data_IF_360700333108
#
_entry.id   IF_360700333108
#
_cell.length_a   1.000
_cell.length_b   1.000
_cell.length_c   1.000
_cell.angle_alpha   90.00
_cell.angle_beta   90.00
_cell.angle_gamma   90.00
#
_symmetry.space_group_name_H-M   'P 1'
#
loop_
_entity.id
_entity.type
_entity.pdbx_description
1 polymer ?
#
# COMPACT_ATOMS: atom_id res chain seq x y z
N UNK A 1 -51.08 2.91 37.10
CA UNK A 1 -50.49 2.47 36.01
C UNK A 1 -49.94 1.00 36.41
N UNK A 2 -50.08 0.20 36.04
CA UNK A 2 -50.30 -1.37 36.22
C UNK A 2 -48.71 -1.79 36.60
N UNK A 3 -48.38 -2.59 37.91
CA UNK A 3 -47.14 -2.82 37.97
C UNK A 3 -46.30 -3.25 37.21
N UNK A 4 -47.14 -4.16 36.72
CA UNK A 4 -46.66 -5.33 35.47
C UNK A 4 -45.97 -4.50 34.17
N UNK A 5 -46.57 -3.11 34.04
CA UNK A 5 -45.93 -2.30 33.09
C UNK A 5 -44.64 -1.74 33.80
N UNK A 6 -44.51 -0.81 34.99
CA UNK A 6 -43.32 -0.76 35.15
C UNK A 6 -42.30 -1.29 35.69
N UNK A 7 -42.73 -2.60 35.67
CA UNK A 7 -41.23 -3.38 35.70
C UNK A 7 -40.67 -4.08 34.43
N UNK A 8 -41.55 -4.19 33.33
CA UNK A 8 -41.47 -4.46 31.84
C UNK A 8 -40.09 -3.25 31.25
N UNK A 9 -40.86 -2.22 31.82
CA UNK A 9 -40.00 -0.32 31.41
C UNK A 9 -38.82 -0.64 31.88
N UNK A 10 -38.71 -0.93 33.11
CA UNK A 10 -37.10 -0.91 34.09
C UNK A 10 -36.38 -1.63 33.40
N UNK A 11 -37.28 -2.75 33.33
CA UNK A 11 -36.26 -4.14 32.83
C UNK A 11 -35.88 -3.60 31.34
N UNK A 12 -36.59 -2.69 30.50
CA UNK A 12 -36.32 -2.82 29.05
C UNK A 12 -35.22 -1.71 29.48
N UNK A 13 -34.80 -0.70 30.02
CA UNK A 13 -34.08 0.42 30.17
C UNK A 13 -32.53 -0.06 30.51
N UNK A 14 -32.57 -1.08 31.81
CA UNK A 14 -31.72 -1.98 32.37
C UNK A 14 -31.25 -2.50 31.04
N UNK A 15 -31.88 -3.30 30.11
CA UNK A 15 -31.03 -4.12 29.43
C UNK A 15 -30.56 -3.14 27.83
N UNK A 16 -31.09 -2.09 28.05
CA UNK A 16 -30.37 -0.85 26.95
C UNK A 16 -29.27 -0.21 27.33
N UNK A 17 -29.44 0.03 28.86
CA UNK A 17 -28.42 0.51 29.40
C UNK A 17 -27.17 -0.61 29.60
N UNK A 18 -27.38 -1.88 29.82
CA UNK A 18 -26.23 -2.92 29.54
C UNK A 18 -25.05 -2.77 28.22
N UNK A 19 -26.35 -2.76 27.02
CA UNK A 19 -26.20 -3.05 25.84
C UNK A 19 -25.08 -1.72 25.51
N UNK A 20 -25.55 -0.27 26.07
CA UNK A 20 -24.73 0.92 26.22
C UNK A 20 -23.20 0.59 26.88
N UNK A 21 -23.21 0.23 27.51
CA UNK A 21 -22.11 -0.03 28.44
C UNK A 21 -21.10 -1.06 27.96
N UNK A 22 -21.76 -2.01 26.77
CA UNK A 22 -20.89 -2.62 26.31
C UNK A 22 -20.49 -2.28 24.64
N UNK A 23 -21.10 -1.63 24.21
CA UNK A 23 -21.08 -1.06 23.22
C UNK A 23 -19.92 0.15 23.53
N UNK A 24 -20.13 0.86 24.48
CA UNK A 24 -18.95 1.50 24.53
C UNK A 24 -17.71 1.17 25.21
N UNK A 25 -17.77 0.34 25.78
CA UNK A 25 -16.54 -0.74 26.14
C UNK A 25 -15.57 -0.75 24.70
N UNK A 26 -16.67 -1.86 24.00
CA UNK A 26 -15.79 -2.03 22.49
C UNK A 26 -15.62 -1.42 21.65
N UNK A 27 -16.26 0.31 21.43
CA UNK A 27 -15.96 1.22 21.08
C UNK A 27 -14.88 2.11 21.12
N UNK A 28 -14.54 2.56 22.58
CA UNK A 28 -13.76 3.32 22.92
C UNK A 28 -12.84 2.36 23.86
N UNK A 29 -13.06 2.09 24.72
CA UNK A 29 -11.64 1.07 25.54
C UNK A 29 -10.84 0.10 24.92
N UNK A 30 -11.80 -0.69 24.02
CA UNK A 30 -11.32 -2.01 23.06
C UNK A 30 -10.92 -1.36 22.16
N UNK A 31 -11.33 -0.18 21.15
CA UNK A 31 -10.59 0.20 20.31
C UNK A 31 -9.42 0.29 19.03
N UNK A 32 -8.46 0.16 20.01
CA UNK A 32 -7.28 0.15 19.43
C UNK A 32 -6.73 -1.11 19.79
N UNK A 33 -7.25 -2.33 20.35
CA UNK A 33 -6.87 -3.85 20.41
C UNK A 33 -7.45 -4.01 19.46
N UNK A 34 -8.99 -3.84 18.87
CA UNK A 34 -9.77 -4.73 18.11
C UNK A 34 -8.95 -4.26 16.71
N UNK A 35 -8.71 -2.66 16.34
CA UNK A 35 -7.87 -2.26 15.28
C UNK A 35 -6.56 -2.72 14.98
N UNK A 36 -5.74 -3.19 15.87
CA UNK A 36 -4.74 -3.76 16.03
C UNK A 36 -4.61 -5.56 15.78
N UNK A 37 -5.71 -6.23 15.97
CA UNK A 37 -6.00 -7.49 15.68
C UNK A 37 -5.45 -7.75 14.07
N UNK A 38 -4.40 -9.15 13.87
CA UNK A 38 -4.46 -9.11 13.01
C UNK A 38 -5.59 -10.03 11.83
N UNK A 39 -6.72 -10.41 12.48
CA UNK A 39 -7.76 -10.36 11.84
C UNK A 39 -9.00 -9.54 11.37
N UNK A 40 -8.56 -8.43 12.09
CA UNK A 40 -9.30 -7.45 11.07
C UNK A 40 -8.38 -6.29 9.64
N UNK A 41 -8.42 -6.98 9.02
CA UNK A 41 -7.98 -6.82 7.73
C UNK A 41 -8.98 -5.63 6.89
N UNK A 42 -10.10 -5.13 7.70
CA UNK A 42 -10.99 -4.18 7.15
C UNK A 42 -10.60 -2.47 6.72
N UNK A 43 -9.53 -2.38 7.69
CA UNK A 43 -8.71 -1.49 7.59
C UNK A 43 -7.49 -1.45 6.66
N UNK A 44 -6.83 -2.48 6.47
CA UNK A 44 -5.73 -2.61 5.44
C UNK A 44 -6.78 -2.85 4.07
N UNK A 45 -7.68 -3.13 4.22
CA UNK A 45 -8.91 -3.86 2.39
C UNK A 45 -9.51 -1.90 2.10
N UNK A 46 -9.61 -1.62 3.26
CA UNK A 46 -10.28 -0.13 3.17
C UNK A 46 -8.89 0.87 2.20
N UNK A 47 -7.76 0.88 2.76
CA UNK A 47 -6.50 1.50 2.64
C UNK A 47 -5.97 1.24 1.23
N UNK A 48 -6.17 -0.06 1.29
CA UNK A 48 -5.53 -1.03 -0.53
C UNK A 48 -6.81 -0.10 -1.42
N UNK A 49 -7.61 -0.09 -1.14
CA UNK A 49 -9.26 0.71 -1.73
C UNK A 49 -8.64 2.10 -2.62
N UNK A 50 -7.64 2.73 -2.04
CA UNK A 50 -7.49 4.41 -1.92
C UNK A 50 -6.75 4.83 -3.35
N UNK A 51 -6.93 5.50 -3.78
CA UNK A 51 -5.93 6.28 -4.63
C UNK A 51 -4.49 6.41 -3.89
N UNK A 52 -3.32 5.82 -4.55
CA UNK A 52 -2.36 5.52 -3.68
C UNK A 52 -0.96 7.11 -5.29
N UNK A 53 -0.38 7.39 -4.43
CA UNK A 53 0.35 8.86 -4.84
C UNK A 53 1.45 7.55 -6.28
N UNK A 54 2.03 8.34 -7.25
CA UNK A 54 2.86 7.56 -8.16
C UNK A 54 4.51 7.85 -7.69
N UNK A 55 5.17 6.74 -7.90
CA UNK A 55 6.71 6.84 -8.35
C UNK A 55 7.30 7.03 -9.59
N UNK A 56 7.78 8.22 -9.49
CA UNK A 56 8.57 8.37 -10.66
C UNK A 56 9.81 8.55 -10.81
N UNK A 57 10.86 8.78 -11.97
CA UNK A 57 12.35 9.26 -11.81
C UNK A 57 12.27 10.33 -12.28
N UNK A 58 13.39 11.25 -12.27
CA UNK A 58 13.47 12.08 -12.26
C UNK A 58 13.47 12.81 -13.87
N UNK A 59 13.53 12.25 -14.62
CA UNK A 59 13.11 12.48 -16.13
C UNK A 59 11.42 12.22 -16.09
N UNK A 60 10.99 11.87 -15.17
CA UNK A 60 9.36 11.29 -15.28
C UNK A 60 8.92 10.39 -15.73
N UNK A 61 9.53 9.31 -15.49
CA UNK A 61 9.23 7.92 -15.89
C UNK A 61 8.33 7.11 -14.78
N UNK A 62 7.36 6.71 -14.89
CA UNK A 62 6.55 6.44 -13.76
C UNK A 62 7.36 4.59 -14.09
N UNK A 63 7.17 4.92 -12.04
CA UNK A 63 8.03 3.30 -11.74
C UNK A 63 6.72 2.84 -11.02
N UNK A 64 5.77 3.27 -10.42
CA UNK A 64 4.43 2.76 -9.82
C UNK A 64 3.67 3.91 -10.06
N UNK A 65 2.08 3.81 -9.92
CA UNK A 65 1.30 3.87 -10.35
C UNK A 65 0.08 3.24 -10.06
N UNK A 66 -0.88 4.15 -9.53
CA UNK A 66 -2.63 3.56 -9.11
C UNK A 66 -3.48 3.75 -10.40
N UNK A 67 -3.71 2.85 -10.78
CA UNK A 67 -4.90 2.95 -12.11
C UNK A 67 -6.68 2.54 -11.55
N UNK A 68 -7.65 2.99 -12.08
CA UNK A 68 -8.89 2.50 -11.56
C UNK A 68 -9.21 1.49 -12.42
N UNK A 69 -9.68 0.21 -11.72
CA UNK A 69 -10.03 -1.06 -12.18
C UNK A 69 -11.25 -0.59 -13.33
N UNK A 70 -11.22 -0.77 -14.33
CA UNK A 70 -11.87 -1.14 -15.66
C UNK A 70 -13.20 -2.26 -15.36
N UNK A 71 -14.29 -1.89 -14.96
CA UNK A 71 -15.30 -2.96 -14.96
C UNK A 71 -15.49 -3.78 -15.88
N UNK A 72 -15.44 -3.47 -16.80
CA UNK A 72 -15.34 -4.20 -18.31
C UNK A 72 -14.55 -5.22 -17.92
N UNK A 73 -13.54 -5.46 -17.81
CA UNK A 73 -12.21 -5.79 -18.06
C UNK A 73 -12.30 -6.76 -16.62
N UNK A 74 -12.96 -6.54 -15.00
CA UNK A 74 -13.19 -7.28 -14.19
C UNK A 74 -14.27 -7.16 -13.37
N UNK A 75 -15.53 -7.93 -14.05
CA UNK A 75 -16.68 -7.18 -13.28
C UNK A 75 -17.10 -7.61 -11.92
N UNK A 76 -16.16 -8.82 -11.30
CA UNK A 76 -16.68 -9.21 -9.76
C UNK A 76 -15.21 -8.53 -9.12
N UNK A 77 -13.99 -7.78 -9.35
CA UNK A 77 -13.37 -6.87 -8.62
C UNK A 77 -14.49 -6.27 -7.49
N UNK A 78 -13.68 -6.37 -6.27
CA UNK A 78 -14.27 -5.74 -5.35
C UNK A 78 -13.50 -4.67 -4.68
N UNK A 79 -12.50 -4.01 -5.31
CA UNK A 79 -11.80 -2.79 -5.49
C UNK A 79 -12.03 -2.38 -6.92
N UNK A 80 -11.79 -0.96 -5.92
CA UNK A 80 -11.77 0.08 -7.76
C UNK A 80 -10.45 0.60 -7.90
N UNK A 81 -9.74 0.48 -7.51
CA UNK A 81 -8.14 0.51 -7.66
C UNK A 81 -7.14 -0.20 -7.52
N UNK A 82 -6.27 -0.14 -8.65
CA UNK A 82 -4.91 -1.44 -8.66
C UNK A 82 -3.72 -0.85 -8.56
N UNK A 83 -2.48 -1.52 -8.07
CA UNK A 83 -1.43 -0.54 -7.83
C UNK A 83 -0.91 -1.32 -9.34
N UNK A 84 -0.40 -0.54 -9.83
CA UNK A 84 0.34 -0.99 -11.08
C UNK A 84 2.09 -0.58 -11.23
N UNK A 85 3.02 -1.51 -11.86
CA UNK A 85 4.08 -1.23 -12.15
C UNK A 85 4.60 -1.19 -13.46
N UNK A 86 4.79 -0.29 -14.31
CA UNK A 86 4.73 -0.37 -15.81
C UNK A 86 6.22 -0.66 -16.24
N UNK A 87 7.33 -0.36 -15.66
CA UNK A 87 8.67 -0.58 -15.60
C UNK A 87 8.99 -2.59 -15.27
N UNK A 88 8.38 -2.82 -14.85
CA UNK A 88 8.28 -4.46 -14.23
C UNK A 88 9.47 -4.25 -13.20
N UNK A 89 9.86 -5.13 -14.03
CA UNK A 89 11.52 -5.79 -13.31
C UNK A 89 12.63 -4.84 -13.21
N UNK A 90 12.39 -3.89 -13.50
CA UNK A 90 13.85 -2.62 -14.21
C UNK A 90 13.85 -2.22 -12.79
N UNK A 91 13.19 -1.48 -11.94
CA UNK A 91 13.29 -0.93 -10.61
C UNK A 91 12.25 -1.98 -9.44
N UNK A 92 11.86 -3.21 -9.74
CA UNK A 92 11.53 -4.05 -8.49
C UNK A 92 12.44 -3.85 -7.16
N UNK A 93 13.68 -4.19 -7.36
CA UNK A 93 14.24 -3.78 -6.06
C UNK A 93 14.64 -2.41 -5.31
N UNK A 94 13.99 -1.82 -5.71
CA UNK A 94 13.81 0.01 -5.37
C UNK A 94 12.31 0.32 -5.02
N UNK A 95 11.96 0.18 -5.82
CA UNK A 95 10.03 0.28 -5.53
C UNK A 95 9.32 -0.39 -4.60
N UNK A 96 9.58 -1.68 -4.47
CA UNK A 96 9.50 -3.15 -4.23
C UNK A 96 8.06 -3.24 -4.91
N UNK A 97 7.16 -3.50 -3.64
CA UNK A 97 5.67 -3.60 -4.25
C UNK A 97 4.40 -3.14 -2.79
N UNK A 98 3.54 -3.38 -3.07
CA UNK A 98 2.29 -2.94 -1.88
C UNK A 98 1.39 -3.60 -2.45
N UNK A 99 1.13 -4.82 -2.29
CA UNK A 99 0.09 -6.33 -2.07
C UNK A 99 -0.73 -5.98 -0.63
N UNK A 100 -2.43 -6.36 -0.96
CA UNK A 100 -2.97 -6.98 0.04
C UNK A 100 -2.56 -8.11 1.36
N UNK A 101 -2.54 -8.29 2.42
CA UNK A 101 -2.41 -9.22 2.99
C UNK A 101 -0.35 -9.28 3.35
N UNK A 102 -0.28 -9.23 2.51
CA UNK A 102 1.43 -9.15 2.34
C UNK A 102 2.43 -7.97 2.85
N UNK A 103 1.30 -6.98 2.43
CA UNK A 103 2.42 -5.59 3.05
C UNK A 103 3.00 -5.15 1.81
N UNK A 104 3.90 -4.21 1.88
CA UNK A 104 4.63 -3.27 1.31
C UNK A 104 6.14 -3.62 1.78
N UNK A 105 7.23 -3.34 0.49
CA UNK A 105 8.67 -3.25 0.37
C UNK A 105 9.48 -1.94 0.41
N UNK A 106 10.47 -2.26 0.73
CA UNK A 106 11.69 -0.97 -0.12
C UNK A 106 10.63 0.35 -0.10
N UNK A 107 10.50 1.63 -1.75
CA UNK A 107 10.03 2.99 -1.29
C UNK A 107 8.45 2.58 -0.88
N UNK A 108 8.26 1.54 -1.67
CA UNK A 108 6.82 1.43 -1.31
C UNK A 108 6.36 1.45 0.30
N UNK A 109 7.22 0.98 1.16
CA UNK A 109 7.10 0.77 2.63
C UNK A 109 7.49 2.28 3.25
N UNK A 110 8.65 2.55 2.51
CA UNK A 110 9.57 3.44 3.64
C UNK A 110 9.03 5.27 3.34
N UNK A 111 8.34 5.39 2.09
CA UNK A 111 7.54 6.40 1.73
C UNK A 111 5.98 6.41 1.36
N UNK A 112 5.57 5.53 2.86
CA UNK A 112 3.89 4.84 2.84
C UNK A 112 2.68 6.01 2.89
N UNK A 113 3.64 6.75 4.05
CA UNK A 113 2.87 8.35 4.75
C UNK A 113 2.83 9.04 3.35
N UNK A 114 3.82 9.20 3.04
CA UNK A 114 3.33 10.36 1.37
C UNK A 114 2.47 9.67 0.45
N UNK A 115 2.70 8.44 0.06
CA UNK A 115 2.22 8.18 -1.00
C UNK A 115 0.95 7.61 -0.77
N UNK A 116 0.27 7.09 0.77
CA UNK A 116 -1.27 7.21 1.27
C UNK A 116 -1.95 8.19 1.38
N UNK A 117 -0.87 9.66 1.79
CA UNK A 117 -1.78 11.05 1.37
C UNK A 117 -2.02 11.28 3.65
N UNK A 118 -1.14 10.29 4.02
CA UNK A 118 -1.01 9.93 5.95
C UNK A 118 -0.04 11.30 6.50
N UNK A 119 0.49 11.73 6.14
CA UNK A 119 1.41 12.56 6.33
C UNK A 119 0.75 14.03 7.15
N UNK A 120 1.40 14.19 8.16
CA UNK A 120 0.46 15.39 8.76
C UNK A 120 0.67 16.63 8.30
N UNK A 121 1.07 17.17 7.17
CA UNK A 121 0.81 18.19 6.33
C UNK A 121 -0.22 17.82 5.29
N UNK A 122 -0.57 16.91 4.59
CA UNK A 122 -1.86 16.36 3.96
C UNK A 122 -3.02 16.30 4.59
N UNK A 123 -2.70 16.24 6.06
CA UNK A 123 -3.91 15.98 7.02
C UNK A 123 -4.48 17.42 7.24
N UNK A 124 -3.33 18.31 7.28
CA UNK A 124 -3.84 19.80 7.53
C UNK A 124 -4.18 20.76 6.21
N UNK A 125 -3.92 20.01 5.44
CA UNK A 125 -4.41 20.65 3.96
C UNK A 125 -6.04 19.84 3.84
N UNK A 126 -6.14 18.97 3.83
CA UNK A 126 -7.38 18.22 3.97
C UNK A 126 -8.65 18.40 5.27
N UNK A 127 -7.96 19.17 6.25
CA UNK A 127 -8.72 19.88 7.39
C UNK A 127 -8.91 21.38 6.74
N UNK A 128 -8.61 22.13 6.22
CA UNK A 128 -9.07 23.15 5.44
C UNK A 128 -9.87 23.12 4.58
N UNK A 129 -10.03 22.38 3.68
CA UNK A 129 -11.31 21.86 2.43
C UNK A 129 -11.83 20.89 3.05
N UNK A 130 -12.92 21.11 4.49
CA UNK A 130 -14.06 20.22 5.08
C UNK A 130 -15.24 19.91 3.95
N UNK A 131 -15.01 19.81 2.87
CA UNK A 131 -15.94 19.52 1.75
C UNK A 131 -15.14 18.90 0.18
N UNK A 132 -14.12 18.93 0.11
CA UNK A 132 -13.43 18.00 -0.77
C UNK A 132 -12.78 16.43 -0.75
N UNK A 133 -13.22 15.91 -1.09
CA UNK A 133 -12.90 14.17 -1.47
C UNK A 133 -11.24 14.60 -1.68
N UNK A 134 -10.73 15.28 -1.87
CA UNK A 134 -8.94 15.50 -2.78
C UNK A 134 -8.68 13.96 -2.41
N UNK A 135 -7.83 13.65 -3.68
CA UNK A 135 -6.78 12.88 -3.10
C UNK A 135 -5.60 13.50 -2.70
N UNK A 136 -5.35 13.29 -1.53
CA UNK A 136 -4.41 13.51 -1.13
C UNK A 136 -2.81 13.13 -1.08
N UNK A 137 -2.96 11.96 -1.96
CA UNK A 137 -1.63 11.28 -2.38
C UNK A 137 -0.28 12.07 -3.02
N UNK A 138 1.09 11.80 -1.93
CA UNK A 138 1.91 12.83 -2.27
C UNK A 138 2.53 12.01 -3.93
N UNK A 139 3.25 12.59 -4.74
CA UNK A 139 4.27 11.83 -5.68
C UNK A 139 5.58 11.59 -5.09
N UNK A 140 6.44 10.58 -5.26
CA UNK A 140 7.97 10.22 -4.82
C UNK A 140 8.14 10.47 -5.89
N UNK A 141 9.55 11.55 -6.26
CA UNK A 141 10.39 11.56 -7.05
C UNK A 141 11.47 11.37 -7.02
N UNK A 142 12.34 10.81 -7.48
CA UNK A 142 13.41 9.65 -7.17
C UNK A 142 14.62 10.70 -7.97
N UNK A 143 15.81 10.72 -7.48
CA UNK A 143 17.19 10.89 -8.72
C UNK A 143 17.52 10.00 -9.76
N UNK A 144 17.14 8.93 -9.59
CA UNK A 144 17.28 7.70 -10.87
C UNK A 144 16.77 8.29 -12.24
N UNK A 145 17.51 7.81 -13.17
CA UNK A 145 17.39 8.49 -14.68
C UNK A 145 16.97 7.35 -15.38
N UNK A 146 16.06 7.23 -16.29
CA UNK A 146 15.48 5.61 -16.55
C UNK A 146 16.31 5.25 -17.96
N UNK A 147 17.24 5.70 -18.47
CA UNK A 147 18.26 5.59 -19.71
C UNK A 147 19.76 4.92 -18.75
N UNK A 148 20.23 6.10 -18.15
CA UNK A 148 20.91 5.13 -17.35
C UNK A 148 20.57 3.76 -16.49
N UNK A 149 19.18 3.30 -15.93
CA UNK A 149 18.71 2.54 -15.53
C UNK A 149 19.02 1.28 -16.60
N UNK A 150 18.60 1.55 -17.56
CA UNK A 150 18.12 0.44 -19.11
C UNK A 150 19.74 0.12 -18.94
N UNK A 151 20.89 0.92 -19.42
CA UNK A 151 21.96 0.97 -19.55
C UNK A 151 22.56 0.19 -18.37
N UNK A 152 22.70 0.31 -17.46
CA UNK A 152 22.82 -0.61 -16.49
C UNK A 152 22.39 -1.71 -16.11
N UNK A 153 21.53 -2.16 -16.55
CA UNK A 153 20.30 -3.62 -16.76
C UNK A 153 21.12 -4.45 -18.16
N UNK A 154 21.40 -3.51 -19.30
CA UNK A 154 22.08 -4.21 -19.71
C UNK A 154 23.32 -4.55 -19.88
N UNK A 155 24.27 -3.70 -18.69
CA UNK A 155 25.53 -3.51 -18.37
C UNK A 155 26.18 -4.92 -17.48
N UNK A 156 25.03 -4.95 -16.96
CA UNK A 156 25.31 -6.65 -15.77
C UNK A 156 24.62 -7.63 -16.66
N UNK A 157 23.55 -7.72 -17.37
CA UNK A 157 22.83 -8.77 -18.13
C UNK A 157 22.47 -9.95 -17.41
N UNK A 158 22.83 -10.91 -17.49
CA UNK A 158 22.35 -12.32 -16.63
C UNK A 158 23.46 -12.51 -15.45
N UNK A 159 24.13 -11.56 -15.47
CA UNK A 159 25.18 -12.28 -14.24
C UNK A 159 24.47 -11.61 -12.99
N UNK A 160 24.38 -12.38 -12.08
CA UNK A 160 24.60 -11.83 -10.18
C UNK A 160 24.87 -10.93 -9.61
N UNK A 161 24.47 -9.99 -9.11
CA UNK A 161 24.83 -8.80 -8.52
C UNK A 161 24.38 -7.40 -8.71
N UNK A 162 24.90 -6.46 -9.01
CA UNK A 162 24.56 -5.26 -8.58
C UNK A 162 25.31 -4.08 -9.31
N UNK A 163 24.95 -2.87 -9.97
CA UNK A 163 24.94 -1.92 -10.97
C UNK A 163 24.31 -0.39 -9.46
N UNK A 164 25.52 0.29 -9.31
CA UNK A 164 25.05 1.44 -8.48
C UNK A 164 25.92 2.58 -9.49
N UNK A 165 25.11 3.19 -10.62
CA UNK A 165 25.68 4.79 -10.92
C UNK A 165 25.30 6.03 -10.21
N UNK A 166 25.99 6.65 -9.81
CA UNK A 166 26.01 7.85 -8.97
C UNK A 166 26.86 9.07 -9.47
N UNK A 167 25.97 10.29 -9.09
CA UNK A 167 26.88 11.42 -9.43
C UNK A 167 28.30 11.53 -8.17
N UNK A 168 29.55 11.72 -8.50
CA UNK A 168 30.39 12.42 -7.63
C UNK A 168 30.45 13.52 -6.57
N UNK A 169 29.66 14.58 -7.37
CA UNK A 169 29.48 16.06 -7.54
C UNK A 169 28.10 16.11 -6.07
N UNK A 170 27.19 15.26 -6.79
CA UNK A 170 26.33 16.01 -5.95
C UNK A 170 25.57 14.34 -4.84
N UNK A 171 26.80 13.60 -5.16
CA UNK A 171 26.29 12.07 -4.72
C UNK A 171 24.65 11.55 -5.00
N UNK A 172 24.01 12.20 -6.17
CA UNK A 172 22.85 11.70 -6.49
C UNK A 172 23.09 10.40 -6.79
N UNK A 173 22.04 9.09 -6.17
CA UNK A 173 21.99 8.07 -7.49
C UNK A 173 21.01 8.14 -8.64
N UNK A 174 21.91 7.75 -9.73
CA UNK A 174 21.20 8.38 -11.05
C UNK A 174 20.75 6.60 -11.87
N UNK A 175 21.61 5.58 -11.00
CA UNK A 175 21.01 3.93 -11.85
C UNK A 175 21.17 3.52 -10.42
N UNK A 176 20.27 2.15 -10.19
CA UNK A 176 20.75 1.16 -9.30
C UNK A 176 19.85 0.06 -9.62
N UNK A 177 20.46 -1.31 -10.18
CA UNK A 177 20.09 -1.80 -10.40
C UNK A 177 20.52 -3.40 -10.11
N UNK A 178 19.98 -4.66 -9.69
CA UNK A 178 20.22 -5.40 -8.89
C UNK A 178 19.74 -6.96 -10.24
N UNK A 179 20.58 -7.98 -10.21
CA UNK A 179 19.74 -9.21 -11.24
C UNK A 179 20.37 -10.69 -9.95
N UNK A 180 19.45 -11.13 -9.61
CA UNK A 180 18.11 -11.05 -9.98
C UNK A 180 17.47 -10.74 -9.20
N UNK A 181 15.79 -10.45 -10.15
CA UNK A 181 14.97 -9.30 -10.25
C UNK A 181 13.71 -10.07 -10.44
N UNK A 182 12.43 -9.35 -9.93
CA UNK A 182 11.03 -10.15 -10.25
C UNK A 182 9.77 -9.00 -10.83
N UNK A 183 9.28 -9.55 -11.33
CA UNK A 183 8.15 -8.16 -12.06
C UNK A 183 7.11 -8.07 -10.28
N UNK A 184 7.03 -7.14 -10.09
CA UNK A 184 6.04 -6.46 -8.39
C UNK A 184 4.61 -7.01 -9.34
N UNK A 185 4.33 -6.53 -10.54
CA UNK A 185 3.22 -7.32 -10.53
C UNK A 185 2.74 -8.59 -10.68
N UNK A 186 3.47 -9.56 -10.37
CA UNK A 186 2.85 -11.03 -10.11
C UNK A 186 2.66 -11.38 -8.85
N UNK A 187 2.66 -10.07 -7.45
CA UNK A 187 2.62 -9.77 -6.67
C UNK A 187 1.63 -8.81 -5.88
N UNK A 188 1.15 -8.30 -7.01
CA UNK A 188 0.26 -7.02 -6.39
C UNK A 188 -1.28 -7.98 -6.97
N UNK A 189 -1.01 -8.48 -7.94
CA UNK A 189 -2.33 -9.37 -8.80
C UNK A 189 -3.46 -9.68 -7.65
N UNK A 190 -4.67 -9.54 -7.83
CA UNK A 190 -5.92 -9.59 -6.78
C UNK A 190 -6.20 -11.26 -6.89
N UNK A 191 -5.57 -11.76 -7.21
CA UNK A 191 -5.88 -13.68 -7.45
C UNK A 191 -5.20 -14.08 -6.50
N UNK A 192 -5.44 -15.55 -6.10
CA UNK A 192 -5.11 -16.14 -5.11
C UNK A 192 -3.76 -16.91 -5.22
N UNK A 193 -2.99 -16.78 -6.25
CA UNK A 193 -1.80 -17.30 -6.67
C UNK A 193 -0.65 -16.16 -5.76
N UNK A 194 -0.67 -15.34 -5.68
CA UNK A 194 0.27 -13.98 -5.11
C UNK A 194 1.30 -14.53 -3.43
N UNK A 195 0.29 -15.17 -2.80
CA UNK A 195 1.34 -16.38 -1.52
C UNK A 195 2.07 -17.21 -2.22
N UNK A 196 1.67 -17.82 -3.37
CA UNK A 196 2.27 -19.06 -3.83
C UNK A 196 3.72 -18.54 -4.15
N UNK A 197 3.28 -17.12 -5.17
CA UNK A 197 4.50 -16.70 -5.71
C UNK A 197 5.50 -16.11 -5.27
N UNK A 198 4.68 -14.97 -4.21
CA UNK A 198 5.60 -14.90 -2.85
C UNK A 198 6.58 -15.28 -1.76
N UNK A 199 5.90 -17.01 -1.45
CA UNK A 199 7.03 -18.19 -1.54
C UNK A 199 7.85 -18.40 -2.16
N UNK A 200 7.74 -18.42 -3.74
CA UNK A 200 8.99 -19.03 -4.62
C UNK A 200 10.05 -17.79 -4.33
N UNK A 201 9.22 -16.92 -4.50
CA UNK A 201 10.64 -15.78 -4.44
C UNK A 201 11.00 -15.30 -3.67
N UNK A 202 10.70 -15.88 -2.24
CA UNK A 202 11.00 -16.18 -0.72
C UNK A 202 12.47 -17.22 -0.73
N UNK A 203 11.96 -18.43 -0.99
CA UNK A 203 12.80 -19.28 -1.17
C UNK A 203 13.83 -19.66 -2.17
N UNK A 204 13.46 -18.72 -2.94
CA UNK A 204 14.97 -18.83 -4.52
C UNK A 204 15.96 -18.26 -3.82
N UNK A 205 17.34 -19.67 -3.86
CA UNK A 205 18.22 -19.32 -3.89
C UNK A 205 18.97 -18.28 -4.09
N UNK A 206 18.76 -17.09 -5.09
CA UNK A 206 19.15 -16.45 -5.95
C UNK A 206 18.73 -15.11 -5.38
N UNK A 207 17.72 -14.96 -4.23
CA UNK A 207 16.85 -13.93 -3.53
C UNK A 207 16.50 -12.76 -4.28
N UNK A 208 15.41 -13.01 -5.13
CA UNK A 208 15.30 -12.02 -5.69
C UNK A 208 14.54 -9.99 -5.29
N UNK A 209 13.95 -10.76 -3.91
CA UNK A 209 13.36 -10.25 -3.39
C UNK A 209 14.74 -9.17 -2.46
N UNK A 210 15.67 -9.22 -2.61
CA UNK A 210 16.83 -8.68 -1.80
C UNK A 210 17.13 -7.21 -2.44
#
# INVERSE_FOLDING_TARGET
MNQRIRHLTVALIALFGILFVQLTNWQVLQRDTLVADARNNRITVREFDKMRGAIVTADGTVIAATEPIDPALRPNSRFEFQRVYPTKDLYANISGYYTLGFGSTQLERTQNDVLAGTTAQQQLESTGGLFSKEDLSGTVQLTLNNDIQIAAKRALGNREGSVVVMDPITGAVLAMYSNPTFDPNDVVTQTGSVGQTLTALQEDPRKPLL
#
